data_IF_508482262830
#
_entry.id   IF_508482262830
#
_cell.length_a   1.000
_cell.length_b   1.000
_cell.length_c   1.000
_cell.angle_alpha   90.00
_cell.angle_beta   90.00
_cell.angle_gamma   90.00
#
_symmetry.space_group_name_H-M   'P 1'
#
loop_
_entity.id
_entity.type
_entity.pdbx_description
1 polymer ?
#
# COMPACT_ATOMS: atom_id res chain seq x y z
N UNK A 1 4.28 9.80 20.84
CA UNK A 1 4.19 8.51 19.96
C UNK A 1 3.89 9.10 18.79
N UNK A 2 5.08 9.11 17.63
CA UNK A 2 5.13 9.61 16.31
C UNK A 2 3.89 9.48 15.24
N UNK A 3 3.03 10.47 15.04
CA UNK A 3 1.61 9.62 14.39
C UNK A 3 2.37 10.05 12.73
N UNK A 4 2.92 9.00 12.25
CA UNK A 4 3.34 8.91 10.62
C UNK A 4 2.01 8.25 9.89
N UNK A 5 2.09 8.93 8.77
CA UNK A 5 1.24 8.31 7.15
C UNK A 5 2.21 7.27 6.75
N UNK A 6 1.21 6.22 6.65
CA UNK A 6 2.05 4.88 5.83
C UNK A 6 0.48 4.31 5.46
N UNK A 7 1.81 2.96 4.77
CA UNK A 7 0.78 1.91 3.83
C UNK A 7 1.47 0.74 3.80
N UNK A 8 0.20 -0.35 3.68
CA UNK A 8 0.64 -1.68 3.32
C UNK A 8 0.27 -2.12 1.96
N UNK A 9 1.35 -2.80 1.30
CA UNK A 9 0.67 -3.06 0.00
C UNK A 9 0.69 -4.67 0.12
N UNK A 10 -0.45 -5.06 -0.19
CA UNK A 10 -0.88 -6.70 -0.16
C UNK A 10 -1.40 -7.20 -1.67
N UNK A 11 -1.02 -8.70 -1.55
CA UNK A 11 -1.71 -9.71 -2.95
C UNK A 11 -2.68 -10.21 -2.31
N UNK A 12 -3.78 -9.63 -3.37
CA UNK A 12 -5.18 -10.59 -2.87
C UNK A 12 -4.97 -11.67 -4.02
N UNK A 13 -4.95 -11.53 -5.11
CA UNK A 13 -5.38 -13.23 -6.02
C UNK A 13 -3.80 -13.14 -7.16
N UNK A 14 -3.18 -14.12 -7.64
CA UNK A 14 -2.50 -14.55 -8.56
C UNK A 14 -2.81 -15.16 -10.08
N UNK A 15 -2.44 -15.68 -10.94
CA UNK A 15 -2.62 -16.40 -12.24
C UNK A 15 -2.79 -17.54 -11.40
N UNK A 16 -3.52 -18.59 -11.64
CA UNK A 16 -3.80 -19.63 -11.45
C UNK A 16 -3.83 -19.89 -9.45
N UNK A 17 -3.76 -19.32 -9.03
CA UNK A 17 -4.18 -19.30 -7.20
C UNK A 17 -5.19 -18.12 -6.51
N UNK A 18 -6.42 -18.05 -7.13
CA UNK A 18 -7.45 -17.11 -6.66
C UNK A 18 -7.63 -17.10 -5.50
N UNK A 19 -7.40 -18.04 -4.16
CA UNK A 19 -8.02 -18.09 -3.19
C UNK A 19 -6.82 -18.29 -2.00
N UNK A 20 -6.27 -17.60 -2.24
CA UNK A 20 -4.79 -17.78 -1.23
C UNK A 20 -5.26 -16.81 -0.50
N UNK A 21 -4.60 -16.77 1.21
CA UNK A 21 -4.67 -15.50 1.70
C UNK A 21 -4.06 -14.46 1.49
N UNK A 22 -4.56 -13.12 2.13
CA UNK A 22 -3.61 -11.98 1.42
C UNK A 22 -1.90 -12.22 2.15
N UNK A 23 -1.55 -11.81 0.91
CA UNK A 23 0.26 -12.05 1.33
C UNK A 23 0.30 -10.37 1.32
N UNK A 24 1.53 -10.25 2.33
CA UNK A 24 2.27 -8.49 2.72
C UNK A 24 3.12 -9.28 1.26
N UNK A 25 3.01 -7.61 0.67
CA UNK A 25 4.32 -7.80 0.01
C UNK A 25 5.06 -6.56 0.23
N UNK A 26 6.54 -6.77 0.62
CA UNK A 26 7.22 -6.23 1.06
C UNK A 26 8.01 -4.48 0.10
N UNK A 27 7.28 -3.49 0.83
CA UNK A 27 7.68 -2.12 0.26
C UNK A 27 7.97 -1.00 1.08
N UNK A 28 8.58 -0.28 0.50
CA UNK A 28 9.32 0.84 1.26
C UNK A 28 8.24 2.05 1.16
N UNK A 29 7.78 2.49 2.06
CA UNK A 29 7.15 3.55 2.28
C UNK A 29 7.48 5.08 2.45
N UNK A 30 7.45 6.15 1.82
CA UNK A 30 8.10 7.18 2.18
C UNK A 30 6.93 8.86 1.32
N UNK A 31 7.63 9.49 2.23
CA UNK A 31 6.81 10.96 1.54
C UNK A 31 7.67 11.17 0.14
N UNK A 32 7.35 12.28 -0.71
CA UNK A 32 7.68 13.08 -1.77
C UNK A 32 7.96 14.31 -1.16
N UNK A 33 8.45 15.26 -1.97
CA UNK A 33 8.88 16.52 -1.99
C UNK A 33 7.78 17.09 -1.77
N UNK A 34 6.82 16.93 -2.51
CA UNK A 34 5.29 17.40 -2.19
C UNK A 34 4.72 16.36 -0.92
N UNK A 35 4.24 17.67 -0.01
CA UNK A 35 4.06 16.96 1.17
C UNK A 35 2.30 16.07 1.27
N UNK A 36 1.63 16.27 0.07
CA UNK A 36 0.63 15.56 -0.10
C UNK A 36 0.76 14.61 -0.70
N UNK A 37 2.19 13.56 -1.29
CA UNK A 37 2.30 12.72 -2.12
C UNK A 37 3.04 11.91 -1.35
N UNK A 38 2.39 10.71 -1.30
CA UNK A 38 3.09 9.15 -0.34
C UNK A 38 3.23 8.56 -1.67
N UNK A 39 4.54 7.95 -1.55
CA UNK A 39 5.38 7.03 -2.29
C UNK A 39 5.45 5.56 -1.96
N UNK A 40 4.95 4.69 -2.54
CA UNK A 40 4.91 3.18 -2.03
C UNK A 40 5.79 2.56 -3.31
N UNK A 41 7.19 1.77 -2.63
CA UNK A 41 7.86 0.95 -3.48
C UNK A 41 8.18 0.02 -3.12
N UNK A 42 7.69 -1.12 -3.90
CA UNK A 42 7.97 -2.72 -4.00
C UNK A 42 9.52 -2.83 -3.89
N UNK A 43 9.76 -3.46 -3.16
CA UNK A 43 11.55 -3.91 -3.22
C UNK A 43 11.63 -4.91 -4.58
N UNK A 44 10.71 -5.72 -4.88
CA UNK A 44 11.04 -6.27 -6.26
C UNK A 44 9.71 -5.84 -7.24
N UNK A 45 9.70 -6.10 -8.58
CA UNK A 45 8.87 -5.91 -9.52
C UNK A 45 7.73 -6.78 -9.01
N UNK A 46 6.17 -6.18 -9.40
CA UNK A 46 5.25 -7.07 -8.87
C UNK A 46 4.59 -7.64 -10.31
N UNK A 47 4.52 -9.03 -9.72
CA UNK A 47 3.91 -10.01 -10.65
C UNK A 47 2.66 -10.04 -10.79
N UNK A 48 1.91 -10.47 -12.23
CA UNK A 48 0.19 -10.69 -12.56
C UNK A 48 -0.05 -11.03 -11.17
N UNK A 49 -1.76 -10.16 -11.11
CA UNK A 49 -2.32 -10.55 -10.10
C UNK A 49 -3.23 -9.05 -9.32
N UNK A 50 -4.04 -9.45 -8.50
CA UNK A 50 -4.74 -8.35 -7.67
C UNK A 50 -4.04 -8.02 -6.69
N UNK A 51 -3.89 -6.54 -6.29
CA UNK A 51 -3.13 -6.18 -5.41
C UNK A 51 -3.98 -5.17 -4.62
N UNK A 52 -3.82 -4.58 -2.99
CA UNK A 52 -4.55 -3.83 -2.50
C UNK A 52 -3.50 -2.90 -1.83
N UNK A 53 -3.69 -1.77 -1.94
CA UNK A 53 -2.88 -0.82 -0.87
C UNK A 53 -3.99 -0.35 0.28
N UNK A 54 -3.45 -0.65 1.51
CA UNK A 54 -4.08 -0.31 2.88
C UNK A 54 -3.44 0.92 3.37
N UNK A 55 -3.91 2.47 3.32
CA UNK A 55 -3.08 3.48 3.65
C UNK A 55 -3.59 4.03 4.88
N UNK A 56 -3.04 4.57 5.21
CA UNK A 56 -3.44 5.95 6.74
C UNK A 56 -2.72 7.16 6.47
N UNK A 57 -3.26 8.37 6.60
CA UNK A 57 -2.91 10.05 6.87
C UNK A 57 -3.38 10.32 8.25
N UNK A 58 -2.27 10.68 8.25
CA UNK A 58 -1.86 11.79 9.07
C UNK A 58 -1.34 14.05 9.04
N UNK A 59 -2.33 14.80 9.04
CA UNK A 59 -2.21 16.04 8.51
C UNK A 59 -1.83 16.56 10.07
N UNK A 60 -1.89 17.98 9.62
CA UNK A 60 -1.14 18.97 11.02
C UNK A 60 -2.76 18.64 11.57
N UNK A 61 -3.57 18.57 11.65
CA UNK A 61 -4.67 18.51 12.63
C UNK A 61 -4.57 17.30 14.01
N UNK A 62 -3.95 16.41 13.35
CA UNK A 62 -3.56 14.64 14.03
C UNK A 62 -4.73 14.04 14.00
N UNK A 63 -5.56 14.21 12.99
CA UNK A 63 -6.66 12.80 12.66
C UNK A 63 -6.50 12.41 11.83
N UNK A 64 -5.87 10.92 11.76
CA UNK A 64 -5.91 9.49 11.29
C UNK A 64 -7.07 9.37 10.38
N UNK A 65 -7.01 9.72 8.88
CA UNK A 65 -7.74 8.78 8.10
C UNK A 65 -7.29 7.50 7.08
N UNK A 66 -8.12 6.75 7.55
CA UNK A 66 -7.74 5.24 6.28
C UNK A 66 -8.32 4.54 5.30
N UNK A 67 -7.78 4.20 4.31
CA UNK A 67 -8.52 3.74 2.89
C UNK A 67 -7.48 2.74 2.51
N UNK A 68 -8.53 1.98 1.83
CA UNK A 68 -7.78 1.00 0.06
C UNK A 68 -8.06 1.70 -0.89
N UNK A 69 -6.81 0.99 -1.67
CA UNK A 69 -7.11 1.05 -3.33
C UNK A 69 -6.68 -0.40 -3.68
N UNK A 70 -7.86 -1.09 -4.68
CA UNK A 70 -7.32 -2.21 -5.23
C UNK A 70 -7.02 -1.77 -6.60
N UNK A 71 -5.91 -2.94 -7.18
CA UNK A 71 -5.44 -2.55 -8.86
C UNK A 71 -5.20 -3.97 -8.90
N UNK A 72 -5.28 -3.98 -10.33
CA UNK A 72 -4.39 -5.46 -11.25
C UNK A 72 -3.37 -4.76 -12.09
N UNK A 73 -2.24 -5.77 -11.77
CA UNK A 73 -0.79 -5.56 -12.46
C UNK A 73 -1.74 -7.08 -13.38
N UNK A 74 -0.83 -6.54 -14.72
CA UNK A 74 -0.88 -7.65 -16.05
C UNK A 74 0.04 -8.09 -16.45
#
# INVERSE_FOLDING_TARGET
MTQFSGAGLVMTSMPGMTDHSAMKIAAKVSGSDDPKTMVITPAQPLTAGTYRVDWRAVSSDTHPITGKITFIVK
#
